data_IF_039817725492
#
_entry.id   IF_039817725492
#
_cell.length_a   1.000
_cell.length_b   1.000
_cell.length_c   1.000
_cell.angle_alpha   90.00
_cell.angle_beta   90.00
_cell.angle_gamma   90.00
#
_symmetry.space_group_name_H-M   'P 1'
#
loop_
_entity.id
_entity.type
_entity.pdbx_description
1 polymer ?
#
# COMPACT_ATOMS: atom_id res chain seq x y z
N UNK A 1 -11.07 0.47 -21.47
CA UNK A 1 -10.03 0.14 -20.37
C UNK A 1 -9.73 1.43 -19.69
N UNK A 2 -9.21 1.65 -18.61
CA UNK A 2 -8.80 2.71 -17.98
C UNK A 2 -7.14 2.82 -17.99
N UNK A 3 -6.78 3.81 -18.56
CA UNK A 3 -5.20 3.79 -18.66
C UNK A 3 -4.93 4.97 -17.43
N UNK A 4 -3.83 4.57 -16.99
CA UNK A 4 -3.01 5.86 -16.23
C UNK A 4 -1.42 6.25 -16.66
N UNK A 5 -0.83 7.47 -16.61
CA UNK A 5 0.46 7.87 -16.71
C UNK A 5 0.83 8.90 -15.74
N UNK A 6 1.91 8.15 -15.19
CA UNK A 6 2.70 9.04 -13.63
C UNK A 6 3.61 9.24 -14.10
N UNK A 7 4.44 10.64 -14.68
CA UNK A 7 5.61 10.23 -15.70
C UNK A 7 5.52 9.49 -16.27
N UNK A 8 6.76 8.65 -15.90
CA UNK A 8 7.19 7.69 -17.48
C UNK A 8 6.19 6.84 -17.17
N UNK A 9 5.81 6.04 -15.99
CA UNK A 9 4.93 4.69 -15.77
C UNK A 9 3.80 5.08 -16.30
N UNK A 10 3.48 4.09 -16.97
CA UNK A 10 2.13 3.88 -17.73
C UNK A 10 1.12 1.97 -17.63
N UNK A 11 -0.06 2.40 -17.35
CA UNK A 11 -0.58 1.27 -16.61
C UNK A 11 -1.45 1.64 -17.04
N UNK A 12 -2.65 -0.23 -17.94
CA UNK A 12 -3.57 -0.32 -18.12
C UNK A 12 -4.64 -1.06 -17.11
N UNK A 13 -5.96 -0.70 -17.03
CA UNK A 13 -6.61 -0.80 -15.52
C UNK A 13 -5.98 -1.23 -14.04
N UNK A 14 -5.21 -0.16 -13.53
CA UNK A 14 -4.14 0.06 -12.09
C UNK A 14 -4.67 -0.75 -11.25
N UNK A 15 -4.07 -1.66 -10.75
CA UNK A 15 -4.72 -2.41 -9.36
C UNK A 15 -3.42 -2.04 -8.14
N UNK A 16 -2.99 -1.44 -7.46
CA UNK A 16 -1.67 -0.46 -6.54
C UNK A 16 -1.33 -1.72 -5.46
N UNK A 17 -0.93 -1.82 -4.74
CA UNK A 17 -0.54 -2.00 -3.40
C UNK A 17 -0.44 -0.82 -2.33
N UNK A 18 -1.14 -0.52 -1.60
CA UNK A 18 -1.20 0.26 -0.54
C UNK A 18 0.12 0.30 0.50
N UNK A 19 0.49 1.53 1.06
CA UNK A 19 1.77 1.56 1.86
C UNK A 19 1.06 1.21 3.28
N UNK A 20 1.76 0.02 4.03
CA UNK A 20 1.40 -0.13 5.40
C UNK A 20 2.71 -0.51 6.41
N UNK A 21 2.49 0.78 7.59
CA UNK A 21 3.56 -0.01 7.98
C UNK A 21 3.57 -1.56 8.78
N UNK A 22 4.78 -1.97 8.80
CA UNK A 22 4.76 -3.13 9.55
C UNK A 22 4.28 -4.13 8.30
N UNK A 23 4.10 -4.25 6.99
CA UNK A 23 3.51 -4.99 6.56
C UNK A 23 4.34 -4.72 4.83
N UNK A 24 4.23 -3.99 3.83
CA UNK A 24 4.41 -3.84 2.68
C UNK A 24 6.03 -3.36 2.95
N UNK A 25 6.99 -4.15 3.82
CA UNK A 25 8.68 -4.77 3.64
C UNK A 25 8.69 -5.42 1.89
N UNK A 26 9.76 -5.05 1.92
CA UNK A 26 10.31 -6.29 0.39
C UNK A 26 9.80 -7.06 0.25
N UNK A 27 9.60 -8.33 1.09
CA UNK A 27 9.52 -9.55 0.94
C UNK A 27 8.15 -9.65 0.34
N UNK A 28 7.07 -8.60 1.00
CA UNK A 28 5.34 -8.60 0.82
C UNK A 28 5.32 -7.76 -0.82
N UNK A 29 6.30 -6.72 -1.14
CA UNK A 29 5.88 -5.85 -2.75
C UNK A 29 6.38 -6.72 -3.60
N UNK A 30 7.59 -7.57 -2.91
CA UNK A 30 8.16 -8.51 -4.33
C UNK A 30 6.81 -9.62 -4.93
N UNK A 31 6.84 -10.34 -3.69
CA UNK A 31 5.31 -11.48 -3.37
C UNK A 31 4.00 -10.74 -4.58
N UNK A 32 3.56 -9.33 -4.06
CA UNK A 32 2.43 -8.84 -4.36
C UNK A 32 2.48 -8.51 -5.87
N UNK A 33 3.78 -7.99 -6.06
CA UNK A 33 4.30 -7.80 -7.69
C UNK A 33 4.06 -8.90 -8.14
N UNK A 34 4.84 -10.20 -8.27
CA UNK A 34 4.60 -11.41 -8.76
C UNK A 34 3.05 -11.78 -8.91
N UNK A 35 2.24 -11.71 -7.92
CA UNK A 35 0.95 -11.72 -7.99
C UNK A 35 -0.05 -10.78 -8.85
N UNK A 36 0.89 -9.98 -9.05
CA UNK A 36 0.06 -8.93 -10.31
C UNK A 36 -0.13 -7.30 -9.74
N UNK A 37 0.29 -6.94 -8.59
CA UNK A 37 0.25 -5.37 -8.19
C UNK A 37 1.26 -4.66 -9.06
N UNK A 38 0.10 -3.80 -9.62
CA UNK A 38 1.08 -2.56 -10.93
C UNK A 38 2.21 -1.76 -10.48
N UNK A 39 1.59 -1.23 -9.03
CA UNK A 39 2.92 -0.68 -8.26
C UNK A 39 2.55 -1.07 -7.03
N UNK A 40 3.58 -0.78 -6.62
CA UNK A 40 4.04 -1.24 -5.01
C UNK A 40 4.42 -0.22 -4.32
N UNK A 41 4.30 -0.08 -2.91
CA UNK A 41 4.86 1.28 -2.39
C UNK A 41 5.31 0.93 -1.10
N UNK A 42 6.71 1.51 -0.76
CA UNK A 42 7.07 1.06 0.65
C UNK A 42 6.43 1.45 1.91
N UNK A 43 6.54 1.22 2.82
CA UNK A 43 6.50 1.45 3.88
C UNK A 43 6.59 2.77 4.32
N UNK A 44 5.80 3.99 4.73
CA UNK A 44 6.65 5.20 4.61
C UNK A 44 7.57 5.57 5.92
N UNK A 45 8.55 6.58 5.37
CA UNK A 45 9.74 6.76 5.97
C UNK A 45 9.93 8.64 6.44
N UNK A 46 10.13 8.75 7.35
CA UNK A 46 10.14 9.98 7.92
C UNK A 46 11.15 10.60 7.40
N UNK A 47 10.86 12.11 6.94
CA UNK A 47 11.80 12.91 6.19
C UNK A 47 13.20 13.00 7.37
N UNK A 48 12.54 13.38 8.51
CA UNK A 48 13.73 13.86 9.74
C UNK A 48 14.69 12.76 9.76
N UNK A 49 14.74 11.54 9.35
CA UNK A 49 15.33 10.05 9.98
C UNK A 49 15.91 10.00 8.29
N UNK A 50 15.71 9.94 7.50
CA UNK A 50 16.18 9.95 5.65
C UNK A 50 17.00 11.33 6.00
N UNK A 51 17.07 12.18 6.20
CA UNK A 51 18.25 12.99 6.13
C UNK A 51 19.19 13.17 7.13
N UNK A 52 19.06 12.45 8.23
CA UNK A 52 20.04 12.00 8.85
C UNK A 52 20.66 10.38 8.80
N UNK A 53 19.90 9.76 8.16
CA UNK A 53 20.72 8.40 7.21
C UNK A 53 20.55 7.35 8.36
N UNK A 54 19.46 7.21 9.33
CA UNK A 54 19.11 6.45 10.25
C UNK A 54 18.99 5.30 9.71
N UNK A 55 19.87 4.28 9.76
CA UNK A 55 19.53 2.84 9.56
C UNK A 55 18.30 2.26 9.47
N UNK A 56 18.02 2.20 10.16
CA UNK A 56 16.40 1.08 10.34
C UNK A 56 15.69 2.00 9.22
N UNK A 57 15.63 3.38 9.01
CA UNK A 57 14.41 4.41 8.28
C UNK A 57 15.09 4.00 6.95
N UNK A 58 16.57 3.87 6.68
CA UNK A 58 16.97 3.26 5.18
C UNK A 58 16.79 1.87 4.70
N UNK A 59 16.61 1.01 6.17
CA UNK A 59 16.10 -0.42 5.30
C UNK A 59 14.84 -0.39 4.76
N UNK A 60 13.93 0.49 5.33
CA UNK A 60 12.37 0.26 4.65
C UNK A 60 12.51 0.86 3.40
N UNK A 61 13.12 1.79 2.90
CA UNK A 61 13.25 2.59 1.56
C UNK A 61 14.23 1.81 0.47
N UNK A 62 14.54 0.49 1.27
CA UNK A 62 15.37 -0.21 -0.16
C UNK A 62 14.32 -0.95 -0.96
N UNK A 63 14.85 -0.85 -2.32
CA UNK A 63 14.29 -1.73 -3.26
C UNK A 63 14.87 -2.65 -4.03
N UNK A 64 14.01 -3.32 -4.64
CA UNK A 64 14.65 -4.26 -5.76
C UNK A 64 14.28 -4.42 -6.98
N UNK A 65 14.72 -4.15 -8.40
CA UNK A 65 14.59 -4.14 -9.33
C UNK A 65 12.86 -4.76 -9.81
N UNK A 66 12.77 -6.17 -9.41
CA UNK A 66 11.81 -6.95 -9.87
C UNK A 66 10.58 -6.16 -8.95
N UNK A 67 10.47 -5.25 -8.27
CA UNK A 67 9.04 -4.28 -7.25
C UNK A 67 9.11 -3.26 -8.39
N UNK A 68 9.78 -3.26 -9.61
CA UNK A 68 9.48 -1.90 -10.64
C UNK A 68 8.27 -1.76 -11.19
N UNK A 69 7.16 -0.58 -11.20
CA UNK A 69 7.44 0.38 -11.11
C UNK A 69 7.35 0.56 -9.42
N UNK A 70 7.98 1.04 -8.46
CA UNK A 70 7.68 1.22 -7.13
C UNK A 70 7.99 2.23 -6.46
N UNK A 71 6.73 2.98 -5.72
CA UNK A 71 6.95 4.35 -5.06
C UNK A 71 7.63 4.14 -3.58
N UNK A 72 8.66 4.92 -3.27
CA UNK A 72 8.67 5.50 -1.82
C UNK A 72 8.09 6.32 -1.29
N UNK A 73 7.74 5.85 -0.13
CA UNK A 73 6.33 6.49 0.45
C UNK A 73 7.40 7.32 1.94
N UNK A 74 6.82 8.77 1.95
CA UNK A 74 7.85 9.75 2.62
C UNK A 74 6.91 10.55 3.61
N UNK A 75 7.36 11.16 4.91
CA UNK A 75 6.06 11.76 5.67
C UNK A 75 6.86 12.90 6.53
N UNK A 76 6.35 13.84 6.47
CA UNK A 76 6.74 15.04 7.44
C UNK A 76 6.06 16.17 7.13
N UNK A 77 6.88 17.13 8.30
CA UNK A 77 6.11 18.81 8.27
C UNK A 77 6.74 19.73 7.90
N UNK A 78 7.90 19.63 7.44
CA UNK A 78 9.02 20.62 6.82
C UNK A 78 9.10 20.74 5.45
N UNK A 79 9.08 21.71 4.98
CA UNK A 79 8.82 21.37 3.44
C UNK A 79 10.54 20.74 2.92
N UNK A 80 11.78 21.51 3.65
CA UNK A 80 12.75 21.78 3.00
C UNK A 80 13.34 20.08 3.34
N UNK A 81 12.98 19.52 4.50
CA UNK A 81 12.92 18.01 4.65
C UNK A 81 12.58 17.13 3.63
N UNK A 82 11.40 17.48 3.58
CA UNK A 82 10.53 16.52 2.72
C UNK A 82 11.30 16.61 0.93
N UNK A 83 11.56 18.09 0.74
CA UNK A 83 12.05 17.98 -0.49
C UNK A 83 13.43 17.22 -0.33
N UNK A 84 14.60 16.98 0.51
CA UNK A 84 16.07 16.98 0.90
C UNK A 84 15.33 15.05 0.54
N UNK A 85 14.48 14.75 1.45
CA UNK A 85 13.90 13.26 2.09
C UNK A 85 13.43 13.04 0.38
N UNK A 86 12.60 13.31 -0.27
CA UNK A 86 12.46 13.00 -1.49
C UNK A 86 13.65 13.15 -2.75
N UNK A 87 14.56 13.80 -2.46
CA UNK A 87 16.05 13.48 -3.44
C UNK A 87 16.80 12.46 -2.74
N UNK A 88 16.70 11.96 -2.02
CA UNK A 88 17.81 10.85 -0.92
C UNK A 88 16.47 9.57 -1.39
N UNK A 89 15.40 9.16 -1.68
CA UNK A 89 14.76 8.42 -2.22
C UNK A 89 14.79 8.27 -3.89
N UNK A 90 14.85 9.53 -4.82
CA UNK A 90 15.41 9.50 -6.16
C UNK A 90 16.49 8.87 -6.53
N UNK A 91 17.50 8.80 -5.15
CA UNK A 91 18.90 8.41 -5.44
C UNK A 91 18.77 6.89 -5.30
N UNK A 92 18.46 6.51 -4.35
CA UNK A 92 17.74 5.00 -4.25
C UNK A 92 17.43 4.91 -5.37
N UNK A 93 16.77 4.99 -6.36
CA UNK A 93 16.17 4.59 -7.20
C UNK A 93 14.80 4.31 -7.31
N UNK A 94 13.90 5.23 -6.65
CA UNK A 94 12.48 5.04 -6.80
C UNK A 94 12.17 5.08 -8.25
N UNK A 95 10.68 5.13 -8.27
CA UNK A 95 10.37 5.76 -9.91
C UNK A 95 8.98 6.81 -9.50
N UNK A 96 9.09 6.53 -8.33
CA UNK A 96 7.35 7.46 -8.18
C UNK A 96 8.10 7.89 -6.93
N UNK A 97 8.05 8.87 -5.97
CA UNK A 97 7.69 9.84 -4.78
C UNK A 97 6.27 9.67 -4.28
N UNK A 98 6.25 9.73 -3.05
CA UNK A 98 5.06 9.29 -2.38
C UNK A 98 5.30 9.99 -1.31
N UNK A 99 3.74 10.80 -1.16
CA UNK A 99 3.90 11.79 0.14
C UNK A 99 2.61 11.39 0.97
N UNK A 100 2.50 11.14 2.14
CA UNK A 100 1.36 10.01 3.25
C UNK A 100 1.04 11.85 3.63
N UNK A 101 -0.25 12.06 3.52
CA UNK A 101 -1.18 13.12 3.96
C UNK A 101 -2.21 12.06 4.78
N UNK A 102 -2.24 10.27 4.87
CA UNK A 102 -2.99 10.09 5.46
C UNK A 102 -3.01 9.11 6.93
N UNK A 103 -2.28 9.12 6.98
CA UNK A 103 -1.29 8.20 8.14
C UNK A 103 -2.56 9.19 9.76
N UNK A 104 -3.38 8.16 10.19
CA UNK A 104 -4.24 8.31 11.21
C UNK A 104 -3.25 8.03 12.68
N UNK A 105 -2.10 7.34 12.63
CA UNK A 105 -1.45 7.23 14.08
C UNK A 105 -0.97 8.06 14.81
N UNK A 106 -1.20 7.91 16.43
CA UNK A 106 -0.84 9.14 17.03
C UNK A 106 0.30 9.99 16.90
N UNK A 107 1.17 8.76 17.17
CA UNK A 107 2.90 9.47 16.50
C UNK A 107 3.28 10.48 15.83
N UNK A 108 2.52 9.89 14.03
CA UNK A 108 2.66 10.88 13.25
C UNK A 108 2.05 12.27 13.01
N UNK A 109 0.20 11.90 13.53
CA UNK A 109 -0.49 13.24 13.94
C UNK A 109 -0.24 14.22 14.98
N UNK A 110 0.91 13.72 16.29
CA UNK A 110 1.13 14.51 17.37
C UNK A 110 2.83 15.30 16.86
N UNK A 111 3.07 15.03 15.72
CA UNK A 111 4.10 15.36 15.47
C UNK A 111 3.58 16.34 14.32
N UNK A 112 2.36 16.61 13.72
CA UNK A 112 1.97 17.47 12.70
C UNK A 112 2.36 17.31 11.36
N UNK A 113 2.33 15.86 11.60
CA UNK A 113 2.59 15.14 10.01
C UNK A 113 1.17 14.17 9.53
N UNK A 114 1.39 13.78 8.36
CA UNK A 114 0.64 12.94 7.83
C UNK A 114 -1.16 13.05 7.48
N UNK A 115 -2.17 12.79 8.34
CA UNK A 115 -3.36 12.98 8.33
C UNK A 115 -3.23 13.90 9.12
N UNK A 116 -2.44 15.15 9.77
CA UNK A 116 -2.92 15.95 10.52
C UNK A 116 -2.91 17.61 9.75
N UNK A 117 -2.17 17.39 8.75
CA UNK A 117 -1.73 18.55 7.68
C UNK A 117 -2.87 19.08 6.93
N UNK A 118 -3.66 17.76 7.01
CA UNK A 118 -5.12 18.05 6.39
C UNK A 118 -5.68 19.43 7.08
N UNK A 119 -5.43 19.67 8.00
CA UNK A 119 -6.07 20.92 8.68
C UNK A 119 -4.91 21.92 8.50
N UNK A 120 -4.49 21.97 7.58
CA UNK A 120 -3.11 23.48 6.65
C UNK A 120 -2.85 23.29 5.17
N UNK A 121 -3.99 22.92 4.64
CA UNK A 121 -3.77 22.86 2.75
C UNK A 121 -2.91 23.40 2.26
N UNK A 122 -2.47 24.94 2.89
CA UNK A 122 -0.89 25.54 2.13
C UNK A 122 -0.11 24.94 2.32
N UNK A 123 0.33 24.46 3.80
CA UNK A 123 1.48 24.02 4.30
C UNK A 123 1.85 22.58 3.50
N UNK A 124 0.45 21.82 2.65
CA UNK A 124 0.47 20.69 2.23
C UNK A 124 0.37 20.73 1.19
N UNK A 125 0.06 21.70 0.22
CA UNK A 125 0.78 21.99 -1.16
C UNK A 125 2.01 22.45 -0.89
N UNK A 126 2.88 23.61 -0.39
CA UNK A 126 4.28 24.30 -0.21
C UNK A 126 5.09 22.58 -0.02
N UNK A 127 4.73 21.39 0.72
CA UNK A 127 5.50 20.60 0.85
C UNK A 127 5.15 19.48 -0.44
N UNK A 128 4.06 19.54 -1.02
CA UNK A 128 4.10 19.07 -2.45
C UNK A 128 5.24 19.87 -3.83
N UNK A 129 5.42 20.82 -3.37
CA UNK A 129 5.86 21.63 -4.98
C UNK A 129 7.00 21.96 -4.53
N UNK A 130 7.79 21.71 -3.01
CA UNK A 130 9.19 21.62 -2.49
C UNK A 130 9.57 20.27 -3.31
N UNK A 131 8.61 19.37 -2.94
CA UNK A 131 9.01 18.15 -3.55
C UNK A 131 9.27 17.49 -5.21
N UNK A 132 8.36 18.55 -5.51
CA UNK A 132 7.89 18.43 -7.06
C UNK A 132 9.18 18.83 -8.16
N UNK A 133 9.41 20.54 -7.09
CA UNK A 133 10.40 20.88 -7.92
C UNK A 133 12.13 20.27 -7.59
N UNK A 134 12.54 19.53 -6.82
CA UNK A 134 13.35 18.58 -6.06
C UNK A 134 14.60 17.96 -6.70
N UNK A 135 13.11 16.75 -7.69
CA UNK A 135 13.22 15.77 -8.29
C UNK A 135 12.70 15.65 -9.71
N UNK A 136 13.58 14.60 -10.19
CA UNK A 136 12.85 14.88 -11.67
C UNK A 136 12.20 13.66 -11.84
N UNK A 137 11.94 12.41 -10.85
CA UNK A 137 10.37 11.81 -11.09
C UNK A 137 9.17 12.32 -10.27
N UNK A 138 8.14 11.54 -10.94
CA UNK A 138 6.76 12.04 -10.60
C UNK A 138 6.61 11.87 -9.07
N UNK A 139 5.94 12.73 -8.60
CA UNK A 139 5.11 12.99 -7.15
C UNK A 139 3.89 12.65 -7.09
N UNK A 140 3.44 11.60 -6.20
CA UNK A 140 2.05 11.37 -6.03
C UNK A 140 1.57 11.87 -4.50
N UNK A 141 0.62 11.13 -4.05
CA UNK A 141 0.25 12.02 -2.46
C UNK A 141 -0.87 10.90 -2.47
N UNK A 142 -1.06 10.33 -0.65
CA UNK A 142 -1.96 9.87 -0.62
C UNK A 142 -2.87 10.51 0.61
N UNK A 143 -3.92 10.63 0.41
CA UNK A 143 -4.59 11.31 1.39
C UNK A 143 -6.04 10.78 1.97
N UNK A 144 -6.71 10.84 2.86
CA UNK A 144 -8.31 11.04 3.07
C UNK A 144 -9.05 12.12 2.98
N UNK A 145 -10.26 11.68 3.09
CA UNK A 145 -11.86 12.85 2.76
C UNK A 145 -11.16 14.00 3.48
N UNK A 146 -10.94 14.12 4.61
CA UNK A 146 -11.11 15.04 5.43
C UNK A 146 -10.78 14.68 6.61
N UNK A 147 -10.59 15.26 8.34
CA UNK A 147 -9.99 15.42 9.32
C UNK A 147 -11.02 14.73 9.85
N UNK A 148 -12.95 14.94 10.52
CA UNK A 148 -13.85 14.22 10.39
C UNK A 148 -14.48 14.35 9.46
N UNK A 149 -16.12 13.93 9.64
CA UNK A 149 -17.49 14.09 8.97
C UNK A 149 -17.45 15.76 8.74
N UNK A 150 -17.53 16.60 9.97
CA UNK A 150 -17.77 17.73 10.02
C UNK A 150 -16.56 18.92 9.09
N UNK A 151 -15.60 17.91 8.81
CA UNK A 151 -14.41 18.84 8.04
C UNK A 151 -13.38 18.02 7.01
N UNK A 152 -14.78 17.34 5.83
CA UNK A 152 -14.36 16.92 4.67
C UNK A 152 -13.60 18.06 4.16
N UNK A 153 -12.94 18.06 3.24
CA UNK A 153 -11.82 19.42 2.44
C UNK A 153 -10.87 18.99 1.50
N UNK A 154 -11.56 17.49 0.71
CA UNK A 154 -10.74 16.70 -0.12
C UNK A 154 -10.68 17.28 -1.41
N UNK A 155 -11.94 17.99 -1.80
CA UNK A 155 -11.86 18.88 -2.65
C UNK A 155 -11.01 19.83 -3.09
N UNK A 156 -10.83 20.50 -1.96
CA UNK A 156 -9.92 21.95 -2.08
C UNK A 156 -8.33 21.12 -2.27
N UNK A 157 -8.44 20.50 -1.07
CA UNK A 157 -7.14 19.75 -1.30
C UNK A 157 -6.51 18.99 -2.33
N UNK A 158 -7.61 18.10 -3.12
CA UNK A 158 -7.06 17.54 -4.56
C UNK A 158 -6.76 18.45 -5.81
N UNK A 159 -7.35 19.80 -5.72
CA UNK A 159 -6.92 20.86 -6.69
C UNK A 159 -5.78 21.62 -6.13
N UNK A 160 -5.62 21.75 -4.99
CA UNK A 160 -4.19 22.63 -4.66
C UNK A 160 -2.98 21.88 -4.43
N UNK A 161 -3.10 20.39 -4.37
CA UNK A 161 -2.03 19.46 -5.11
C UNK A 161 -1.56 19.10 -6.16
N UNK A 162 -2.97 19.21 -7.31
CA UNK A 162 -2.14 18.90 -8.08
C UNK A 162 -1.87 20.32 -8.83
N UNK A 163 -1.99 21.87 -8.41
CA UNK A 163 -1.61 22.75 -8.84
C UNK A 163 -0.26 22.70 -8.15
N UNK A 164 0.16 21.83 -6.83
CA UNK A 164 1.59 21.73 -6.39
C UNK A 164 2.58 21.40 -7.41
N UNK A 165 2.14 20.59 -7.97
CA UNK A 165 2.55 20.01 -8.89
C UNK A 165 2.79 18.04 -8.64
N UNK A 166 1.52 17.57 -8.32
CA UNK A 166 1.21 16.04 -7.85
C UNK A 166 0.87 15.65 -9.06
N UNK A 167 0.97 14.59 -9.62
CA UNK A 167 1.03 13.81 -10.70
C UNK A 167 0.22 12.57 -10.35
N UNK A 168 -0.56 12.43 -9.47
CA UNK A 168 -1.66 11.43 -9.20
C UNK A 168 -1.78 11.61 -7.69
N UNK A 169 -3.21 11.69 -7.43
CA UNK A 169 -3.78 11.28 -5.95
C UNK A 169 -4.64 9.94 -5.82
N UNK A 170 -3.92 9.64 -4.32
CA UNK A 170 -4.92 8.06 -3.65
C UNK A 170 -5.78 9.17 -2.79
N UNK A 171 -7.05 8.50 -2.77
CA UNK A 171 -7.96 8.99 -1.74
C UNK A 171 -8.19 7.62 -1.37
N UNK A 172 -7.92 7.38 0.41
CA UNK A 172 -8.66 7.06 1.20
C UNK A 172 -10.03 7.21 1.34
N UNK A 173 -10.87 6.86 1.12
CA UNK A 173 -12.42 6.91 1.08
C UNK A 173 -12.86 7.44 2.52
N UNK A 174 -12.33 7.44 3.96
CA UNK A 174 -12.71 7.93 5.28
C UNK A 174 -12.00 8.48 5.60
N UNK A 175 -12.09 9.21 6.49
CA UNK A 175 -12.04 10.40 7.38
C UNK A 175 -11.06 10.41 8.06
N UNK A 176 -9.87 11.00 8.59
CA UNK A 176 -8.82 10.32 9.67
C UNK A 176 -10.10 10.46 11.22
N UNK A 177 -10.82 10.78 11.65
CA UNK A 177 -11.46 10.13 12.57
C UNK A 177 -12.13 8.72 12.95
N UNK A 178 -12.68 8.48 11.46
CA UNK A 178 -13.17 7.13 11.20
C UNK A 178 -11.97 6.31 11.38
N UNK A 179 -10.81 6.66 11.09
CA UNK A 179 -9.41 5.34 10.91
C UNK A 179 -9.67 3.76 9.68
N UNK A 180 -10.32 3.22 10.51
CA UNK A 180 -10.22 1.98 9.84
C UNK A 180 -12.16 1.67 9.77
N UNK A 181 -12.69 1.90 10.78
CA UNK A 181 -14.26 2.01 11.38
C UNK A 181 -15.52 2.47 10.28
N UNK A 182 -15.95 1.81 10.45
CA UNK A 182 -17.25 1.95 9.27
C UNK A 182 -17.30 1.54 7.85
N UNK A 183 -17.82 2.54 6.61
CA UNK A 183 -17.47 2.04 5.47
C UNK A 183 -17.02 3.14 4.67
N UNK A 184 -15.89 2.46 3.58
CA UNK A 184 -15.15 4.06 2.78
C UNK A 184 -16.82 4.03 2.03
N UNK A 185 -16.59 5.57 1.73
CA UNK A 185 -17.95 6.50 0.92
C UNK A 185 -16.77 6.71 -0.55
N UNK A 186 -17.24 5.64 -1.55
CA UNK A 186 -16.07 5.97 -2.55
C UNK A 186 -17.97 6.62 -3.46
N UNK A 187 -18.59 7.79 -2.96
CA UNK A 187 -19.49 8.94 -3.34
C UNK A 187 -18.66 9.71 -4.19
N UNK A 188 -17.50 10.15 -3.28
CA UNK A 188 -16.80 11.29 -2.95
C UNK A 188 -16.02 11.03 -4.46
N UNK A 189 -15.45 10.06 -5.05
CA UNK A 189 -14.93 9.71 -6.35
C UNK A 189 -15.11 10.43 -7.42
N UNK A 190 -16.32 10.47 -7.85
CA UNK A 190 -17.01 10.94 -9.12
C UNK A 190 -16.84 12.68 -8.73
N UNK A 191 -16.93 13.13 -7.48
CA UNK A 191 -16.84 14.72 -7.12
C UNK A 191 -15.68 15.52 -7.23
N UNK A 192 -14.76 14.10 -6.51
CA UNK A 192 -12.75 14.79 -6.40
C UNK A 192 -12.60 15.01 -8.00
N UNK A 193 -13.35 14.03 -8.86
CA UNK A 193 -12.60 14.39 -10.34
C UNK A 193 -13.11 15.23 -11.05
N UNK A 194 -14.49 16.54 -11.10
CA UNK A 194 -14.22 17.31 -11.24
C UNK A 194 -13.29 18.67 -11.19
N UNK A 195 -12.87 18.45 -10.04
CA UNK A 195 -11.92 19.39 -9.92
C UNK A 195 -10.36 19.17 -10.24
N UNK A 196 -10.44 18.02 -10.84
CA UNK A 196 -8.66 17.51 -11.15
C UNK A 196 -8.38 16.89 -12.14
N UNK A 197 -7.53 16.93 -13.16
CA UNK A 197 -7.38 16.39 -14.60
C UNK A 197 -6.42 15.20 -14.22
N UNK A 198 -5.41 14.87 -13.00
CA UNK A 198 -4.34 14.12 -12.63
C UNK A 198 -4.99 12.80 -12.48
N UNK A 199 -4.38 11.61 -12.57
CA UNK A 199 -4.63 10.32 -12.02
C UNK A 199 -5.33 10.41 -10.93
N UNK A 200 -7.14 9.78 -10.72
CA UNK A 200 -7.02 9.59 -9.35
C UNK A 200 -7.26 8.03 -8.89
N UNK A 201 -6.77 7.72 -7.64
CA UNK A 201 -6.78 6.34 -7.39
C UNK A 201 -8.03 6.24 -6.03
N UNK A 202 -8.95 5.18 -6.08
CA UNK A 202 -9.45 5.12 -5.19
C UNK A 202 -8.71 3.79 -4.22
N UNK A 203 -8.91 4.29 -2.76
CA UNK A 203 -8.30 3.24 -1.85
C UNK A 203 -9.97 3.33 -0.76
N UNK A 204 -9.81 2.03 -0.24
CA UNK A 204 -10.74 1.47 0.77
C UNK A 204 -11.94 0.78 0.78
N UNK A 205 -11.62 -0.49 1.98
CA UNK A 205 -12.76 -1.40 1.63
C UNK A 205 -12.75 -2.58 0.41
N UNK A 206 -11.69 -1.93 -0.58
CA UNK A 206 -11.57 -3.44 -1.82
C UNK A 206 -11.39 -4.50 -1.38
N UNK A 207 -12.02 -5.60 -0.97
CA UNK A 207 -11.92 -6.95 -0.36
C UNK A 207 -11.64 -8.21 -1.28
N UNK A 208 -12.89 -7.92 -2.19
CA UNK A 208 -12.60 -8.84 -3.31
C UNK A 208 -12.26 -8.81 -4.89
N UNK A 209 -12.28 -9.83 -5.66
CA UNK A 209 -12.38 -9.38 -7.30
C UNK A 209 -13.78 -8.47 -7.86
N UNK A 210 -14.33 -8.71 -7.06
CA UNK A 210 -15.78 -8.05 -7.58
C UNK A 210 -15.48 -6.89 -7.33
N UNK A 211 -15.29 -6.47 -6.01
CA UNK A 211 -14.94 -4.93 -4.81
C UNK A 211 -13.92 -4.20 -5.76
N UNK A 212 -12.71 -5.05 -6.74
CA UNK A 212 -11.88 -4.48 -7.52
C UNK A 212 -12.64 -3.96 -9.33
N UNK A 213 -13.66 -4.60 -10.08
CA UNK A 213 -14.16 -4.29 -10.99
C UNK A 213 -15.38 -3.50 -10.42
N UNK A 214 -16.29 -3.19 -9.19
CA UNK A 214 -16.32 -2.32 -8.85
C UNK A 214 -15.90 -0.96 -8.95
N UNK A 215 -14.83 -1.21 -8.11
CA UNK A 215 -14.19 0.43 -7.77
C UNK A 215 -13.39 0.73 -9.12
N UNK A 216 -13.22 0.08 -9.84
CA UNK A 216 -12.44 0.52 -11.10
C UNK A 216 -13.64 1.32 -12.08
N UNK A 217 -14.97 0.82 -12.06
CA UNK A 217 -15.94 0.83 -12.45
C UNK A 217 -16.49 2.20 -12.17
N UNK A 218 -15.95 2.99 -10.84
CA UNK A 218 -17.02 4.10 -10.24
C UNK A 218 -16.07 5.10 -11.15
N UNK A 219 -16.83 6.18 -11.70
CA UNK A 219 -17.14 7.20 -12.34
C UNK A 219 -15.74 8.01 -11.81
N UNK A 220 -14.82 8.41 -12.85
CA UNK A 220 -13.91 9.46 -12.00
C UNK A 220 -13.03 8.55 -11.06
N UNK A 221 -12.58 7.01 -11.09
CA UNK A 221 -11.39 6.75 -10.60
C UNK A 221 -10.91 6.01 -11.62
N UNK A 222 -9.59 6.51 -11.52
CA UNK A 222 -8.68 5.94 -13.10
C UNK A 222 -7.88 5.10 -12.42
N UNK A 223 -7.88 4.34 -11.28
CA UNK A 223 -6.91 3.12 -10.59
C UNK A 223 -8.16 2.87 -9.71
N UNK A 224 -7.19 1.67 -8.82
CA UNK A 224 -7.66 1.32 -7.42
C UNK A 224 -6.43 0.59 -6.24
N UNK A 225 -6.48 0.82 -5.26
CA UNK A 225 -5.75 0.87 -4.40
C UNK A 225 -5.67 -0.26 -3.36
N UNK A 226 -5.58 -1.21 -3.29
CA UNK A 226 -5.80 -2.43 -2.01
C UNK A 226 -4.52 -2.34 -0.94
N UNK A 227 -4.85 -2.42 -0.01
CA UNK A 227 -4.01 -2.42 1.46
C UNK A 227 -4.61 -3.97 2.12
N UNK A 228 -5.16 -3.70 3.23
CA UNK A 228 -5.31 -5.33 4.41
C UNK A 228 -5.73 -6.27 3.84
N UNK A 229 -6.59 -6.28 2.53
CA UNK A 229 -6.96 -7.19 1.99
C UNK A 229 -5.83 -8.33 1.00
N UNK A 230 -5.05 -7.86 0.57
CA UNK A 230 -3.49 -8.33 0.16
C UNK A 230 -3.45 -8.97 1.25
N UNK A 231 -3.40 -8.45 2.75
CA UNK A 231 -2.16 -9.67 3.68
C UNK A 231 -2.98 -10.83 4.07
N UNK A 232 -2.04 -11.80 3.71
CA UNK A 232 -2.15 -13.83 3.77
C UNK A 232 -3.04 -13.64 2.21
N UNK A 233 -3.29 -12.52 0.76
CA UNK A 233 -4.20 -13.34 0.22
C UNK A 233 -3.31 -12.12 -1.22
N UNK A 234 -2.13 -12.56 -1.62
CA UNK A 234 -2.34 -11.53 -2.80
C UNK A 234 -2.28 -12.11 -3.63
N UNK A 235 -3.48 -13.23 -4.15
CA UNK A 235 -3.82 -13.32 -5.13
C UNK A 235 -4.81 -12.50 -5.42
N UNK A 236 -5.59 -11.99 -4.75
CA UNK A 236 -6.70 -10.80 -4.88
C UNK A 236 -6.10 -9.69 -6.34
N UNK A 237 -4.91 -9.55 -6.32
CA UNK A 237 -4.20 -8.01 -7.24
C UNK A 237 -4.58 -9.44 -8.80
N UNK A 238 -4.42 -10.71 -8.82
CA UNK A 238 -4.02 -11.46 -10.37
C UNK A 238 -5.55 -11.63 -10.31
N UNK A 239 -6.69 -11.82 -9.58
CA UNK A 239 -8.14 -12.47 -9.84
C UNK A 239 -8.82 -10.85 -9.87
N UNK A 240 -8.93 -9.76 -9.32
CA UNK A 240 -9.03 -8.69 -9.55
C UNK A 240 -8.93 -7.88 -11.40
N UNK A 241 -7.79 -8.48 -11.94
CA UNK A 241 -7.25 -8.03 -13.31
C UNK A 241 -7.73 -9.35 -14.04
N UNK A 242 -7.51 -10.51 -13.89
CA UNK A 242 -8.37 -11.30 -14.73
C UNK A 242 -9.70 -11.17 -14.68
N UNK A 243 -10.79 -10.76 -13.65
CA UNK A 243 -12.22 -10.65 -13.74
C UNK A 243 -12.49 -9.19 -14.22
N UNK A 244 -11.59 -8.04 -14.28
CA UNK A 244 -11.75 -6.96 -14.98
C UNK A 244 -10.90 -7.24 -16.41
N UNK A 245 -10.68 -8.26 -16.83
CA UNK A 245 -9.67 -8.27 -18.15
C UNK A 245 -10.93 -9.10 -19.04
N UNK A 246 -11.33 -9.92 -18.35
CA UNK A 246 -12.04 -11.69 -18.78
C UNK A 246 -13.37 -11.85 -18.94
N UNK A 247 -13.85 -11.37 -17.64
CA UNK A 247 -15.40 -11.18 -17.01
C UNK A 247 -15.44 -12.65 -16.25
N UNK A 248 -14.05 -13.31 -15.67
CA UNK A 248 -14.23 -14.52 -14.50
C UNK A 248 -12.75 -14.55 -14.11
N UNK A 249 -12.57 -15.31 -12.70
CA UNK A 249 -11.36 -15.14 -12.42
C UNK A 249 -11.26 -16.93 -11.90
N UNK A 250 -10.11 -17.07 -11.19
CA UNK A 250 -9.78 -18.83 -10.88
C UNK A 250 -9.47 -17.99 -9.31
N UNK A 251 -9.95 -19.43 -8.91
CA UNK A 251 -9.80 -19.61 -6.96
C UNK A 251 -8.68 -20.21 -6.97
N UNK A 252 -7.74 -19.78 -6.04
CA UNK A 252 -6.71 -19.99 -5.50
C UNK A 252 -6.97 -21.33 -4.56
N UNK A 253 -6.55 -22.39 -4.65
CA UNK A 253 -6.77 -23.63 -3.75
C UNK A 253 -6.05 -23.90 -2.60
N UNK A 254 -6.48 -24.82 -1.62
CA UNK A 254 -6.00 -24.59 -0.55
C UNK A 254 -3.97 -24.99 -0.27
N UNK A 255 -3.60 -25.44 -1.75
CA UNK A 255 -2.40 -25.78 -1.90
C UNK A 255 -1.73 -24.63 -2.15
N UNK A 256 -2.30 -23.89 -2.82
CA UNK A 256 -1.60 -22.65 -3.68
C UNK A 256 -1.52 -21.68 -2.27
N UNK A 257 -2.54 -21.30 -1.30
CA UNK A 257 -2.47 -20.53 -0.59
C UNK A 257 -1.48 -21.04 0.81
N UNK A 258 -0.95 -22.54 1.08
CA UNK A 258 -0.11 -22.99 1.94
C UNK A 258 1.26 -22.35 1.11
N UNK A 259 1.53 -22.95 -0.29
CA UNK A 259 2.50 -22.57 -1.26
C UNK A 259 3.23 -21.15 -1.23
N UNK A 260 1.80 -20.13 -1.18
CA UNK A 260 2.00 -18.82 -0.78
C UNK A 260 2.76 -18.01 0.58
N UNK A 261 1.87 -18.85 1.33
CA UNK A 261 2.80 -18.71 2.43
C UNK A 261 4.08 -19.02 2.51
N UNK A 262 4.60 -20.14 2.15
CA UNK A 262 5.88 -20.64 2.67
C UNK A 262 6.84 -19.80 1.62
N UNK A 263 6.28 -19.45 0.29
CA UNK A 263 7.64 -18.72 -0.31
C UNK A 263 7.66 -16.71 0.07
N UNK A 264 6.32 -16.74 0.68
CA UNK A 264 6.63 -15.54 1.68
C UNK A 264 7.14 -15.26 2.81
N UNK A 265 7.70 -16.53 3.62
CA UNK A 265 8.04 -16.94 4.66
C UNK A 265 9.78 -17.02 4.21
N UNK A 266 9.94 -17.49 3.29
CA UNK A 266 11.48 -17.82 2.58
C UNK A 266 12.04 -16.23 1.78
N UNK A 267 10.78 -15.69 1.09
CA UNK A 267 11.51 -14.64 1.24
C UNK A 267 11.63 -13.61 2.29
N UNK A 268 11.25 -13.87 3.43
CA UNK A 268 11.38 -13.27 4.78
C UNK A 268 12.72 -13.46 5.29
N UNK A 269 12.70 -14.35 5.21
CA UNK A 269 14.22 -15.26 6.14
C UNK A 269 15.47 -14.83 4.75
N UNK A 270 15.39 -15.21 3.26
CA UNK A 270 16.43 -14.46 2.60
C UNK A 270 16.54 -13.04 2.39
N UNK A 271 15.82 -12.03 2.80
CA UNK A 271 16.25 -10.70 2.56
C UNK A 271 16.37 -10.02 4.35
N UNK A 272 16.11 -10.92 5.48
CA UNK A 272 16.21 -10.20 6.92
C UNK A 272 16.85 -11.28 7.82
N UNK A 273 16.90 -12.26 7.33
CA UNK A 273 17.93 -13.18 8.12
C UNK A 273 16.27 -14.19 9.05
N UNK A 274 17.33 -14.78 9.78
CA UNK A 274 16.79 -15.16 11.41
C UNK A 274 15.43 -14.66 11.73
N UNK A 275 15.78 -12.87 12.01
CA UNK A 275 14.88 -12.03 11.92
C UNK A 275 13.72 -11.96 11.62
N UNK A 276 13.35 -12.68 10.31
CA UNK A 276 12.19 -12.16 9.38
C UNK A 276 11.58 -13.79 10.02
N UNK A 277 12.18 -14.66 10.27
CA UNK A 277 11.26 -15.98 10.49
C UNK A 277 9.81 -15.32 12.01
N UNK A 278 10.61 -14.18 12.77
CA UNK A 278 9.72 -13.61 14.34
C UNK A 278 8.95 -12.51 13.34
N UNK A 279 9.50 -12.12 12.41
CA UNK A 279 8.60 -10.50 12.24
C UNK A 279 7.48 -11.28 11.26
N UNK A 280 7.73 -12.31 10.70
CA UNK A 280 6.49 -13.03 9.66
C UNK A 280 5.02 -13.64 10.40
N UNK A 281 5.47 -14.15 11.85
CA UNK A 281 4.39 -14.58 12.97
C UNK A 281 2.93 -13.82 12.46
N UNK A 282 3.32 -12.33 12.31
CA UNK A 282 1.99 -11.80 12.04
C UNK A 282 0.86 -12.28 11.08
N UNK A 283 2.08 -12.69 9.87
CA UNK A 283 1.33 -12.91 8.08
C UNK A 283 0.09 -14.69 8.43
N UNK A 284 0.89 -15.38 9.36
CA UNK A 284 -0.24 -16.55 9.37
C UNK A 284 -1.40 -16.61 9.66
N UNK A 285 -1.98 -15.45 10.33
CA UNK A 285 -2.92 -15.25 10.40
C UNK A 285 -4.01 -14.75 9.22
N UNK A 286 -3.45 -14.19 8.32
CA UNK A 286 -4.03 -13.94 7.08
C UNK A 286 -3.69 -15.26 5.95
N UNK A 287 -2.53 -15.66 6.08
CA UNK A 287 -2.93 -16.92 5.20
C UNK A 287 -3.80 -18.14 5.44
N UNK A 288 -4.08 -18.44 6.97
CA UNK A 288 -5.02 -19.65 7.24
C UNK A 288 -6.08 -19.30 7.42
N UNK A 289 -6.83 -17.84 7.25
CA UNK A 289 -8.16 -16.97 7.65
C UNK A 289 -9.13 -18.08 6.41
N UNK A 290 -10.00 -18.38 7.85
CA UNK A 290 -10.98 -19.13 7.43
C UNK A 290 -10.77 -20.49 6.45
N UNK A 291 -9.76 -21.43 6.87
CA UNK A 291 -9.37 -22.53 7.23
C UNK A 291 -10.14 -23.67 8.11
N UNK A 292 -10.29 -24.44 8.21
CA UNK A 292 -10.94 -25.63 9.19
C UNK A 292 -9.50 -25.46 10.78
N UNK A 293 -10.12 -25.66 11.47
CA UNK A 293 -8.75 -25.90 12.50
C UNK A 293 -7.69 -24.72 12.45
N UNK A 294 -8.06 -23.60 11.80
CA UNK A 294 -6.62 -22.44 11.32
C UNK A 294 -6.20 -22.14 13.32
N UNK A 295 -6.94 -22.08 13.95
CA UNK A 295 -6.44 -21.55 15.16
C UNK A 295 -5.40 -22.29 15.88
N UNK A 296 -5.32 -23.59 15.65
CA UNK A 296 -4.22 -24.63 16.17
C UNK A 296 -2.92 -24.84 15.60
N UNK A 297 -3.04 -24.77 14.18
CA UNK A 297 -1.85 -24.72 13.23
C UNK A 297 -1.11 -22.79 13.68
N UNK A 298 -2.09 -22.32 13.78
CA UNK A 298 -1.06 -20.88 14.11
C UNK A 298 -0.69 -20.68 15.42
N UNK A 299 -1.31 -21.60 16.59
CA UNK A 299 -0.67 -21.64 18.32
C UNK A 299 0.72 -22.61 18.02
N UNK A 300 0.91 -23.47 16.64
CA UNK A 300 2.12 -24.17 16.87
C UNK A 300 3.11 -23.27 15.45
N UNK A 301 2.68 -22.46 14.39
CA UNK A 301 3.31 -21.69 13.97
C UNK A 301 4.19 -20.53 14.77
N UNK A 302 3.46 -19.54 15.67
CA UNK A 302 3.98 -18.73 16.18
C UNK A 302 5.12 -19.18 16.89
N UNK A 303 5.29 -20.26 17.55
CA UNK A 303 5.88 -20.68 18.52
C UNK A 303 7.52 -21.18 18.03
N UNK A 304 7.52 -21.68 16.22
CA UNK A 304 8.52 -22.02 16.14
C UNK A 304 9.34 -21.60 15.69
N UNK A 305 10.78 -21.52 15.28
CA UNK A 305 12.14 -20.97 15.08
C UNK A 305 12.42 -21.31 13.59
N UNK A 306 12.64 -22.51 13.37
CA UNK A 306 13.16 -23.09 12.20
C UNK A 306 12.25 -23.10 11.29
N UNK A 307 12.92 -23.13 10.41
CA UNK A 307 11.76 -22.86 8.82
C UNK A 307 11.24 -24.59 8.01
N UNK A 308 12.28 -24.93 8.36
CA UNK A 308 11.92 -26.53 8.08
C UNK A 308 10.84 -26.77 8.86
N UNK A 309 10.82 -27.01 9.82
CA UNK A 309 9.36 -26.91 11.00
C UNK A 309 8.32 -26.36 10.31
N UNK A 310 8.57 -25.16 10.48
CA UNK A 310 7.44 -24.09 9.91
C UNK A 310 6.97 -24.90 8.69
N UNK A 311 7.82 -25.40 7.81
CA UNK A 311 7.14 -26.38 6.40
C UNK A 311 6.53 -27.44 6.69
N UNK A 312 6.98 -27.78 7.76
CA UNK A 312 6.50 -29.33 8.20
C UNK A 312 5.26 -29.06 8.56
N UNK A 313 4.80 -28.34 9.68
CA UNK A 313 3.83 -27.96 10.37
C UNK A 313 2.71 -27.51 9.15
N UNK A 314 2.84 -26.34 7.92
CA UNK A 314 1.93 -25.99 6.95
C UNK A 314 1.77 -27.32 6.06
N UNK A 315 2.67 -28.07 5.56
CA UNK A 315 2.16 -29.40 4.90
C UNK A 315 1.53 -30.13 5.74
N UNK A 316 1.76 -30.56 7.08
CA UNK A 316 0.79 -31.54 7.93
C UNK A 316 -0.60 -30.62 7.48
N UNK A 317 -0.76 -29.49 8.39
CA UNK A 317 -1.84 -28.72 7.99
C UNK A 317 -2.93 -28.49 6.72
N UNK A 318 -1.90 -28.78 5.29
CA UNK A 318 -2.59 -28.97 4.10
C UNK A 318 -3.05 -30.74 4.13
N UNK A 319 -2.21 -31.92 4.12
CA UNK A 319 -2.83 -33.17 4.25
C UNK A 319 -4.17 -33.07 5.07
N UNK A 320 -4.10 -32.69 6.46
CA UNK A 320 -5.14 -32.62 7.05
C UNK A 320 -6.28 -32.40 6.64
N UNK A 321 -5.92 -31.08 6.14
CA UNK A 321 -7.41 -30.57 5.28
C UNK A 321 -7.89 -31.15 4.14
N UNK A 322 -7.22 -31.79 3.47
CA UNK A 322 -7.50 -32.87 2.40
C UNK A 322 -7.88 -33.94 2.85
N UNK A 323 -8.24 -34.27 3.95
CA UNK A 323 -8.60 -35.68 4.36
C UNK A 323 -10.03 -35.44 5.24
N UNK A 324 -10.28 -34.20 4.96
CA UNK A 324 -12.11 -34.00 5.34
C UNK A 324 -12.74 -33.93 4.64
#
# INVERSE_FOLDING_TARGET
MKQIIIGNVKINNPILLAPMEGITDMPFRLLCKEYGADIVYTEFAASEALIRYIPQTLKKIKIDDKERPIAIQIFGNSPENMAKAAQISEQVGADIIDINYGCWVKKVVNNNAGSALMKSPDLMAEITNKCANAVKIPVTIKTRLGWDLDNINIFDIAKMQQEAGAKAITVHCRTRSQKITGNADWSYIPKIKKYITIPLILNGDISSPELCLEAINIEGADGIMIGRSAMGNPFIFRQGKELINTGSYSHPTIKDKIDCCIKHLELNLAIKGEHGLIEFRKHYSGYLKGMYNSSEYRQKLVRTESIDEIKNILNDYYNYLMSL
#
